data_IF_573692466351
#
_entry.id   IF_573692466351
#
_cell.length_a   1.000
_cell.length_b   1.000
_cell.length_c   1.000
_cell.angle_alpha   90.00
_cell.angle_beta   90.00
_cell.angle_gamma   90.00
#
_symmetry.space_group_name_H-M   'P 1'
#
loop_
_entity.id
_entity.type
_entity.pdbx_description
1 polymer ?
#
# COMPACT_ATOMS: atom_id res chain seq x y z
N UNK A 1 16.68 12.59 15.14
CA UNK A 1 17.29 13.28 14.56
C UNK A 1 18.18 13.80 14.18
N UNK A 2 19.04 14.20 13.49
CA UNK A 2 20.31 15.26 13.62
C UNK A 2 19.52 16.20 12.93
N UNK A 3 20.33 17.72 12.90
CA UNK A 3 20.10 18.58 12.17
C UNK A 3 20.42 18.29 10.58
N UNK A 4 21.33 17.86 10.40
CA UNK A 4 22.27 17.87 8.87
C UNK A 4 21.13 16.75 8.25
N UNK A 5 20.49 15.48 9.60
CA UNK A 5 19.83 14.93 8.33
C UNK A 5 18.69 15.78 7.96
N UNK A 6 17.59 16.34 9.18
CA UNK A 6 16.72 17.66 8.78
C UNK A 6 16.54 17.74 7.62
N UNK A 7 18.12 19.11 7.60
CA UNK A 7 18.32 19.14 6.34
C UNK A 7 18.32 19.06 5.17
N UNK A 8 19.24 17.80 4.70
CA UNK A 8 19.15 17.01 3.81
C UNK A 8 17.92 16.67 3.07
N UNK A 9 16.97 16.24 4.12
CA UNK A 9 15.16 15.55 4.03
C UNK A 9 14.73 17.27 3.20
N UNK A 10 14.99 18.12 3.81
CA UNK A 10 14.34 19.65 3.51
C UNK A 10 14.59 19.64 2.28
N UNK A 11 15.59 19.70 1.53
CA UNK A 11 16.46 20.23 0.30
C UNK A 11 16.10 18.61 -0.57
N UNK A 12 15.74 17.56 -0.25
CA UNK A 12 15.90 16.36 -1.10
C UNK A 12 14.62 16.86 -2.41
N UNK A 13 14.70 16.35 -3.15
CA UNK A 13 14.07 16.57 -4.56
C UNK A 13 14.07 15.06 -5.46
N UNK A 14 15.07 14.45 -5.17
CA UNK A 14 15.63 13.39 -6.13
C UNK A 14 15.42 12.03 -4.80
N UNK A 15 14.60 11.10 -5.26
CA UNK A 15 14.77 9.84 -4.28
C UNK A 15 15.33 8.55 -5.37
N UNK A 16 16.09 7.99 -5.03
CA UNK A 16 16.74 6.77 -5.36
C UNK A 16 16.33 5.52 -5.05
N UNK A 17 16.74 4.26 -5.63
CA UNK A 17 16.27 3.05 -4.94
C UNK A 17 17.06 2.80 -3.16
N UNK A 18 18.41 3.50 -3.49
CA UNK A 18 19.32 3.81 -2.50
C UNK A 18 18.56 4.31 -1.13
N UNK A 19 17.69 5.30 -1.83
CA UNK A 19 17.03 6.44 -0.19
C UNK A 19 15.98 6.34 0.02
N UNK A 20 15.20 5.24 -0.27
CA UNK A 20 14.00 4.33 -0.13
C UNK A 20 13.80 3.68 1.18
N UNK A 21 13.34 4.23 2.18
CA UNK A 21 13.17 3.05 3.56
C UNK A 21 12.08 2.02 3.81
N UNK A 22 13.01 1.11 3.66
CA UNK A 22 12.38 -0.85 3.36
C UNK A 22 11.97 -0.78 4.94
N UNK A 23 10.96 -1.43 4.57
CA UNK A 23 9.73 -1.82 5.82
C UNK A 23 9.31 -2.98 5.26
N UNK A 24 9.86 -4.51 6.19
CA UNK A 24 9.19 -5.49 6.00
C UNK A 24 7.46 -5.78 7.02
N UNK A 25 6.72 -5.75 5.82
CA UNK A 25 5.65 -6.38 6.84
C UNK A 25 5.21 -7.73 6.55
N UNK A 26 4.14 -8.21 7.45
CA UNK A 26 3.77 -9.69 6.97
C UNK A 26 3.10 -9.70 5.38
N UNK A 27 3.38 -9.20 4.50
CA UNK A 27 2.53 -9.05 3.17
C UNK A 27 3.16 -9.10 2.06
N UNK A 28 4.26 -7.57 2.50
CA UNK A 28 5.16 -6.87 1.35
C UNK A 28 6.38 -6.47 1.96
N UNK A 29 7.74 -6.20 1.06
CA UNK A 29 8.63 -5.78 1.27
C UNK A 29 8.12 -4.04 0.75
N UNK A 30 8.05 -3.28 2.05
CA UNK A 30 7.86 -1.93 1.48
C UNK A 30 9.27 -0.41 1.48
N UNK A 31 8.78 -0.16 0.07
CA UNK A 31 10.17 1.03 0.15
C UNK A 31 9.58 2.54 -0.44
N UNK A 32 9.79 2.92 1.21
CA UNK A 32 8.41 4.11 1.04
C UNK A 32 10.43 5.22 0.08
N UNK A 33 9.54 5.88 -0.80
CA UNK A 33 10.12 6.94 -1.45
C UNK A 33 9.69 8.03 -1.34
N UNK A 34 8.32 8.18 -0.81
CA UNK A 34 7.88 9.73 -0.49
C UNK A 34 7.25 9.70 1.21
N UNK A 35 8.22 9.71 2.13
CA UNK A 35 7.54 9.90 3.27
C UNK A 35 8.36 10.77 4.27
N UNK A 36 7.61 11.24 5.04
CA UNK A 36 8.53 12.42 6.08
C UNK A 36 9.73 12.32 6.46
N UNK A 37 10.58 10.72 6.83
CA UNK A 37 12.04 10.83 6.95
C UNK A 37 12.41 10.52 5.88
N UNK A 38 11.98 10.50 4.50
CA UNK A 38 12.58 10.61 3.22
C UNK A 38 12.55 12.03 2.38
N UNK A 39 11.69 12.91 2.24
CA UNK A 39 11.60 13.84 1.76
C UNK A 39 10.34 14.76 2.73
N UNK A 40 10.00 16.07 2.31
CA UNK A 40 9.66 16.97 3.13
C UNK A 40 8.25 16.81 2.19
N UNK A 41 7.62 16.18 2.78
CA UNK A 41 6.01 16.15 2.27
C UNK A 41 4.42 16.60 2.97
N UNK A 42 3.81 16.79 2.49
CA UNK A 42 2.99 17.49 3.09
C UNK A 42 1.39 16.46 2.65
N UNK A 43 1.32 16.37 1.08
CA UNK A 43 -0.11 15.83 0.45
C UNK A 43 0.71 14.52 0.18
N UNK A 44 1.33 14.28 -0.13
CA UNK A 44 1.77 13.08 -1.02
C UNK A 44 2.43 11.79 -0.21
N UNK A 45 2.24 10.26 -0.22
CA UNK A 45 3.02 9.14 0.14
C UNK A 45 2.72 8.68 -0.54
N UNK A 46 4.27 7.36 -1.16
CA UNK A 46 4.27 7.02 -2.04
C UNK A 46 5.34 5.62 -1.71
N UNK A 47 4.64 4.63 -1.89
CA UNK A 47 5.23 3.40 -1.76
C UNK A 47 5.62 2.36 -2.33
N UNK A 48 6.46 1.83 -3.21
CA UNK A 48 6.36 0.58 -3.65
C UNK A 48 6.52 -0.92 -3.22
N UNK A 49 5.32 -1.28 -3.21
CA UNK A 49 5.10 -2.76 -2.39
C UNK A 49 5.63 -4.16 -3.19
N UNK A 50 6.34 -4.66 -2.81
CA UNK A 50 7.05 -5.78 -3.08
C UNK A 50 5.78 -6.86 -2.67
N UNK A 51 5.09 -7.91 -3.12
CA UNK A 51 4.17 -8.57 -2.52
C UNK A 51 4.39 -10.14 -3.23
N UNK A 52 5.09 -11.08 -2.85
CA UNK A 52 5.22 -12.30 -2.80
C UNK A 52 4.11 -13.02 -3.23
N UNK A 53 4.40 -14.00 -4.39
CA UNK A 53 3.03 -14.81 -4.57
C UNK A 53 2.26 -15.61 -3.30
N UNK A 54 1.37 -15.59 -3.20
CA UNK A 54 -0.11 -16.23 -2.27
C UNK A 54 0.28 -15.21 -0.99
N UNK A 55 0.18 -14.19 -1.09
CA UNK A 55 0.29 -13.04 -0.20
C UNK A 55 -0.85 -12.37 -0.55
N UNK A 56 -1.23 -11.45 1.07
CA UNK A 56 -2.04 -10.34 0.48
C UNK A 56 -2.16 -8.96 1.62
N UNK A 57 -2.47 -8.16 1.49
CA UNK A 57 -2.94 -7.30 2.25
C UNK A 57 -4.40 -7.04 2.40
N UNK A 58 -4.96 -7.73 3.30
CA UNK A 58 -6.10 -8.17 3.58
C UNK A 58 -7.25 -6.72 3.46
N UNK A 59 -8.29 -7.06 3.83
CA UNK A 59 -9.29 -5.58 3.74
C UNK A 59 -8.89 -4.86 5.23
N UNK A 60 -9.31 -3.37 4.76
CA UNK A 60 -8.71 -2.29 5.47
C UNK A 60 -8.97 -1.23 4.96
N UNK A 61 -9.31 -0.02 5.75
CA UNK A 61 -9.41 1.24 5.20
C UNK A 61 -8.48 2.77 5.67
N UNK A 62 -8.23 3.09 5.09
CA UNK A 62 -7.81 4.21 5.21
C UNK A 62 -8.72 5.60 5.67
N UNK A 63 -9.31 6.06 6.80
CA UNK A 63 -10.36 6.85 7.26
C UNK A 63 -10.15 8.02 6.86
N UNK A 64 -9.36 8.84 6.59
CA UNK A 64 -8.86 9.91 6.32
C UNK A 64 -8.18 10.50 4.94
N UNK A 65 -7.71 9.30 4.52
CA UNK A 65 -6.41 8.96 2.97
C UNK A 65 -7.54 8.58 2.01
N UNK A 66 -7.53 9.45 1.09
CA UNK A 66 -7.57 8.72 -0.66
C UNK A 66 -6.47 7.70 -1.23
N UNK A 67 -6.49 6.93 -2.27
CA UNK A 67 -5.78 5.58 -2.56
C UNK A 67 -5.50 5.60 -3.79
N UNK A 68 -4.51 5.47 -4.65
CA UNK A 68 -4.23 4.80 -5.91
C UNK A 68 -3.44 4.03 -5.66
N UNK A 69 -3.72 2.97 -6.39
CA UNK A 69 -3.02 1.55 -6.60
C UNK A 69 -2.45 1.02 -7.82
N UNK A 70 -1.07 1.28 -8.29
CA UNK A 70 -0.70 1.19 -9.79
C UNK A 70 -0.16 -0.17 -9.94
N UNK A 71 -0.26 -1.06 -10.40
CA UNK A 71 0.61 -2.38 -11.03
C UNK A 71 1.89 -1.85 -12.00
N UNK A 72 2.81 -2.07 -11.69
CA UNK A 72 3.93 -2.52 -12.21
C UNK A 72 4.51 -3.43 -12.82
N UNK A 73 4.36 -4.47 -12.38
CA UNK A 73 4.60 -5.88 -13.01
C UNK A 73 3.72 -7.01 -12.09
N UNK A 74 3.46 -7.84 -12.38
CA UNK A 74 2.36 -9.24 -12.11
C UNK A 74 0.97 -9.12 -12.07
N UNK A 75 0.09 -9.04 -11.25
CA UNK A 75 -1.04 -9.23 -11.25
C UNK A 75 -1.51 -9.57 -9.74
N UNK A 76 -2.78 -8.35 -9.54
CA UNK A 76 -3.65 -8.10 -7.94
C UNK A 76 -4.78 -8.62 -8.44
N UNK A 77 -5.20 -9.25 -8.08
CA UNK A 77 -6.83 -9.22 -7.21
C UNK A 77 -7.09 -8.21 -6.39
N UNK A 78 -7.77 -7.37 -6.78
CA UNK A 78 -7.77 -5.90 -6.46
C UNK A 78 -9.32 -5.71 -5.68
N UNK A 79 -9.76 -5.44 -4.62
CA UNK A 79 -10.77 -5.25 -4.46
C UNK A 79 -11.27 -3.49 -3.79
N UNK A 80 -12.16 -3.26 -4.39
CA UNK A 80 -12.82 -1.77 -3.54
C UNK A 80 -14.20 -2.21 -3.40
N UNK A 81 -14.82 -1.65 -1.55
CA UNK A 81 -16.47 -1.88 -1.66
C UNK A 81 -16.32 -3.68 -1.89
N UNK A 82 -17.49 -3.87 -2.48
CA UNK A 82 -18.04 -5.03 -2.61
C UNK A 82 -17.41 -5.71 -4.34
N UNK A 83 -16.97 -5.10 -4.67
CA UNK A 83 -16.41 -5.34 -6.44
C UNK A 83 -14.65 -5.44 -6.47
N UNK A 84 -14.43 -6.39 -7.29
CA UNK A 84 -13.48 -6.75 -7.47
C UNK A 84 -12.97 -6.85 -9.11
N UNK A 85 -11.85 -7.01 -9.10
CA UNK A 85 -10.90 -7.15 -10.77
C UNK A 85 -9.35 -7.51 -10.55
N UNK A 86 -9.11 -8.43 -11.44
CA UNK A 86 -7.78 -8.53 -11.72
C UNK A 86 -7.43 -7.44 -12.67
N UNK A 87 -5.73 -6.83 -11.28
CA UNK A 87 -5.23 -5.79 -12.66
C UNK A 87 -3.92 -6.00 -12.95
N UNK A 88 -3.46 -5.96 -14.15
CA UNK A 88 -2.24 -6.16 -14.38
C UNK A 88 -1.58 -4.74 -15.04
N UNK A 89 -0.46 -4.97 -15.55
CA UNK A 89 0.82 -3.65 -15.71
C UNK A 89 0.20 -2.68 -16.22
N UNK A 90 0.06 -1.72 -15.87
CA UNK A 90 -0.28 -0.43 -16.35
C UNK A 90 -1.88 -0.34 -16.04
N UNK A 91 -2.20 -0.74 -15.56
CA UNK A 91 -3.76 -0.82 -14.72
C UNK A 91 -3.46 0.07 -13.43
N UNK A 92 -4.43 0.54 -12.75
CA UNK A 92 -4.75 1.51 -11.20
C UNK A 92 -6.33 1.25 -10.77
N UNK A 93 -6.73 0.88 -9.74
CA UNK A 93 -7.61 1.45 -8.73
C UNK A 93 -7.33 2.33 -8.10
N UNK A 94 -8.52 3.57 -8.08
CA UNK A 94 -8.97 4.51 -7.39
C UNK A 94 -9.84 3.83 -6.34
N UNK A 95 -9.52 4.65 -4.75
CA UNK A 95 -9.92 3.91 -3.34
C UNK A 95 -10.36 4.93 -3.07
N UNK A 96 -11.48 5.72 -2.93
CA UNK A 96 -12.05 6.46 -2.47
C UNK A 96 -11.92 6.34 -0.41
N UNK A 97 -11.81 7.67 -0.18
CA UNK A 97 -11.38 8.30 1.42
C UNK A 97 -12.57 6.92 2.51
N UNK A 98 -12.12 6.31 3.04
CA UNK A 98 -12.65 5.55 4.00
C UNK A 98 -13.13 4.21 3.02
N UNK A 99 -12.59 4.06 2.00
CA UNK A 99 -13.63 3.05 1.47
C UNK A 99 -13.05 1.68 1.95
N UNK A 100 -13.34 0.62 2.27
CA UNK A 100 -12.54 -0.89 2.22
C UNK A 100 -12.49 -1.58 1.19
N UNK A 101 -11.00 -1.70 0.92
CA UNK A 101 -10.29 -2.73 0.31
C UNK A 101 -9.37 -3.69 0.54
N UNK A 102 -8.84 -4.53 -0.58
CA UNK A 102 -7.53 -5.39 0.03
C UNK A 102 -7.01 -5.89 -1.57
N UNK A 103 -6.02 -6.12 -0.99
CA UNK A 103 -5.11 -6.30 -2.46
C UNK A 103 -4.28 -7.78 -2.40
N UNK A 104 -4.58 -8.75 -3.20
CA UNK A 104 -4.35 -10.35 -3.21
C UNK A 104 -3.36 -10.68 -3.92
N UNK A 105 -2.23 -11.58 -4.03
CA UNK A 105 -1.49 -11.93 -4.87
C UNK A 105 -2.03 -13.51 -4.89
N UNK A 106 -2.75 -14.00 -5.83
CA UNK A 106 -3.26 -15.37 -5.95
C UNK A 106 -2.34 -16.39 -6.71
N UNK A 107 -1.75 -15.40 -7.17
CA UNK A 107 -0.82 -15.80 -8.33
C UNK A 107 0.51 -16.70 -8.24
N UNK A 108 1.11 -17.26 -8.95
CA UNK A 108 2.86 -18.03 -8.73
C UNK A 108 4.34 -16.68 -8.81
N UNK A 109 3.27 -15.35 -9.46
CA UNK A 109 4.10 -14.35 -9.50
C UNK A 109 4.30 -13.42 -8.45
N UNK A 110 5.50 -12.90 -8.36
CA UNK A 110 5.62 -11.95 -7.19
C UNK A 110 4.52 -10.19 -8.11
N UNK A 111 4.33 -9.69 -7.53
CA UNK A 111 3.58 -8.71 -7.36
C UNK A 111 4.27 -7.22 -6.68
N UNK A 112 4.62 -6.68 -7.95
CA UNK A 112 5.50 -5.13 -7.79
C UNK A 112 3.95 -3.81 -8.03
N UNK A 113 3.29 -3.26 -7.10
CA UNK A 113 2.83 -2.20 -6.94
C UNK A 113 3.41 -1.07 -6.40
N UNK A 114 2.57 0.38 -6.95
CA UNK A 114 2.97 1.57 -5.94
C UNK A 114 1.83 2.02 -5.75
N UNK A 115 1.64 2.22 -4.33
CA UNK A 115 0.50 3.13 -3.46
C UNK A 115 0.76 4.27 -3.55
N UNK A 116 -0.19 5.03 -3.74
CA UNK A 116 0.13 6.72 -3.42
C UNK A 116 -1.24 7.18 -2.61
N UNK A 117 -1.28 7.47 -1.78
CA UNK A 117 -1.97 7.97 -0.67
C UNK A 117 -1.73 9.55 -0.61
N UNK A 118 -3.35 10.15 0.29
CA UNK A 118 -3.27 11.55 0.14
C UNK A 118 -4.21 11.57 0.99
N UNK A 119 -4.22 12.62 1.89
CA UNK A 119 -2.66 13.29 2.47
C UNK A 119 -2.38 12.98 2.91
N UNK A 120 -0.59 12.73 3.09
CA UNK A 120 0.60 12.24 3.79
C UNK A 120 0.17 12.31 5.25
N UNK A 121 -0.24 13.93 5.46
CA UNK A 121 -0.60 13.75 6.97
C UNK A 121 -1.84 13.35 7.20
N UNK A 122 -2.50 12.56 8.01
CA UNK A 122 -3.92 11.60 8.36
C UNK A 122 -4.09 12.17 9.92
N UNK A 123 -5.25 12.35 10.14
CA UNK A 123 -5.56 11.57 11.81
C UNK A 123 -5.52 10.03 11.68
N UNK A 124 -4.60 10.03 13.42
CA UNK A 124 -4.58 8.28 13.64
C UNK A 124 -6.31 8.21 14.02
N UNK A 125 -6.36 6.77 13.48
CA UNK A 125 -5.49 5.83 13.11
C UNK A 125 -5.51 6.18 11.51
N UNK A 126 -3.94 5.91 10.98
CA UNK A 126 -4.35 5.75 9.12
C UNK A 126 -4.81 4.67 9.08
N UNK A 127 -4.82 3.58 9.58
CA UNK A 127 -5.32 2.51 9.13
C UNK A 127 -6.17 1.53 9.67
N UNK A 128 -7.03 1.00 9.32
CA UNK A 128 -7.95 0.14 10.38
C UNK A 128 -8.68 -1.23 9.38
N UNK A 129 -7.73 -1.98 10.07
CA UNK A 129 -7.95 -3.83 9.72
C UNK A 129 -9.82 -4.17 9.92
N UNK A 130 -10.13 -4.46 8.67
CA UNK A 130 -11.53 -4.77 8.15
C UNK A 130 -12.04 -6.24 8.23
N UNK A 131 -10.71 -6.78 7.91
CA UNK A 131 -10.40 -7.97 7.34
C UNK A 131 -11.54 -9.49 8.45
N UNK A 132 -11.59 -9.09 9.59
CA UNK A 132 -12.54 -9.67 10.99
C UNK A 132 -13.85 -9.11 11.10
N UNK A 133 -14.26 -7.99 10.10
CA UNK A 133 -15.70 -7.39 10.15
C UNK A 133 -16.19 -7.84 9.32
N UNK A 134 -18.38 -7.93 9.43
CA UNK A 134 -19.06 -8.79 8.59
C UNK A 134 -19.10 -7.09 7.67
N UNK A 135 -19.15 -7.07 6.40
CA UNK A 135 -19.22 -8.26 5.80
C UNK A 135 -18.02 -8.70 5.09
N UNK A 136 -17.06 -8.09 5.25
CA UNK A 136 -15.58 -8.89 4.74
C UNK A 136 -15.39 -9.75 5.33
N UNK A 137 -15.09 -10.39 6.30
CA UNK A 137 -14.82 -11.48 6.97
C UNK A 137 -15.26 -12.80 6.41
N UNK A 138 -15.79 -12.07 5.23
CA UNK A 138 -17.19 -13.95 4.52
C UNK A 138 -16.79 -13.65 2.56
N UNK A 139 -16.65 -12.56 2.83
CA UNK A 139 -16.86 -12.01 1.41
C UNK A 139 -16.27 -12.39 0.28
N UNK A 140 -14.88 -12.41 0.63
CA UNK A 140 -13.63 -13.32 0.09
C UNK A 140 -13.40 -14.77 0.36
N UNK A 141 -13.73 -15.71 0.22
CA UNK A 141 -13.59 -17.11 0.31
C UNK A 141 -12.08 -17.33 1.31
N UNK A 142 -11.70 -18.31 2.31
CA UNK A 142 -10.92 -18.25 2.84
C UNK A 142 -9.34 -18.12 2.19
N UNK A 143 -8.74 -17.37 2.73
CA UNK A 143 -7.38 -17.04 2.60
C UNK A 143 -6.74 -17.69 2.50
N UNK A 144 -5.00 -17.70 1.54
CA UNK A 144 -4.32 -18.22 1.18
C UNK A 144 -4.03 -19.05 2.63
N UNK A 145 -3.58 -20.52 2.79
CA UNK A 145 -3.00 -21.05 3.49
C UNK A 145 -1.98 -20.55 4.46
N UNK A 146 -2.16 -20.72 5.97
CA UNK A 146 -1.50 -19.73 7.05
C UNK A 146 -0.12 -19.70 6.17
N UNK A 147 0.53 -18.76 6.41
CA UNK A 147 2.31 -18.70 6.73
C UNK A 147 2.50 -19.62 7.96
N UNK A 148 3.49 -20.84 7.47
CA UNK A 148 4.05 -21.43 8.43
C UNK A 148 4.97 -20.82 9.16
#
# INVERSE_FOLDING_TARGET
MNETLLNEIAARRFVTAEDAVQFVSPWTLEEWMCRCDVVQNEHLLLVRANMDPFRSHPFHKHPTREEIIYIISGKAEQWVGGQHRILGPGEMVFIPMGEVHGTYNPFPEKLVFLAILSPARAAEPGIVDMSTEAPWSTMRGPEFPPVS
#
